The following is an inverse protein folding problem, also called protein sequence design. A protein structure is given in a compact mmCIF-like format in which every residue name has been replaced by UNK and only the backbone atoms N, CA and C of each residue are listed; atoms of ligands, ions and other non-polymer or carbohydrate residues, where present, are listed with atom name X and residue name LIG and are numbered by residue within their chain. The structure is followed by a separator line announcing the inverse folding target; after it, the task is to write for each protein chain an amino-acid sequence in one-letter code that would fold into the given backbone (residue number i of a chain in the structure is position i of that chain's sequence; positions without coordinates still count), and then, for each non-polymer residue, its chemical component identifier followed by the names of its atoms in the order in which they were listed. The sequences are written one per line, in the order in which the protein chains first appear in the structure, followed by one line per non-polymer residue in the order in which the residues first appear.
data_IF_139422230636
#
_entry.id   IF_139422230636
#
_cell.length_a   1.000
_cell.length_b   1.000
_cell.length_c   1.000
_cell.angle_alpha   90.00
_cell.angle_beta   90.00
_cell.angle_gamma   90.00
#
_symmetry.space_group_name_H-M   'P 1'
#
loop_
_entity.id
_entity.type
_entity.pdbx_description
1 polymer ?
#
# COMPACT_ATOMS: atom_id res chain seq x y z
N UNK A 1 14.17 -5.72 -13.29
CA UNK A 1 12.86 -5.20 -13.89
C UNK A 1 11.70 -6.12 -14.18
N UNK A 2 10.80 -6.45 -14.30
CA UNK A 2 9.60 -7.46 -14.90
C UNK A 2 8.29 -7.15 -14.72
N UNK A 3 7.78 -7.80 -15.35
CA UNK A 3 6.41 -7.91 -15.19
C UNK A 3 5.87 -9.22 -14.79
N UNK A 4 4.84 -9.70 -14.32
CA UNK A 4 4.15 -10.32 -13.77
C UNK A 4 2.84 -10.46 -13.77
N UNK A 5 1.91 -11.47 -14.62
CA UNK A 5 0.66 -11.54 -14.57
C UNK A 5 -0.11 -12.04 -13.91
N UNK A 6 -0.67 -12.54 -12.93
CA UNK A 6 -1.47 -13.42 -12.07
C UNK A 6 -2.76 -14.16 -12.91
N UNK A 7 -2.85 -15.33 -12.64
CA UNK A 7 -4.46 -15.94 -13.05
C UNK A 7 -5.61 -15.39 -12.51
N UNK A 8 -5.12 -14.90 -11.65
CA UNK A 8 -6.68 -13.81 -11.07
C UNK A 8 -6.71 -12.53 -11.94
N UNK A 9 -6.22 -11.93 -12.82
CA UNK A 9 -5.76 -10.79 -13.65
C UNK A 9 -4.93 -9.89 -12.89
N UNK A 10 -4.77 -9.99 -11.72
CA UNK A 10 -3.59 -9.17 -10.92
C UNK A 10 -2.43 -8.89 -11.78
N UNK A 11 -1.56 -7.81 -12.00
CA UNK A 11 -0.41 -7.35 -12.77
C UNK A 11 0.57 -7.13 -11.54
N UNK A 12 1.90 -7.58 -11.56
CA UNK A 12 2.83 -7.05 -10.54
C UNK A 12 3.90 -6.43 -11.39
N UNK A 13 4.58 -4.74 -11.68
CA UNK A 13 5.39 -4.43 -12.32
C UNK A 13 6.39 -3.67 -11.27
N UNK A 14 7.60 -4.32 -11.32
CA UNK A 14 8.97 -3.60 -10.47
C UNK A 14 10.14 -4.78 -10.28
N UNK A 15 10.98 -4.63 -9.21
CA UNK A 15 12.30 -5.56 -9.52
C UNK A 15 12.01 -6.95 -8.53
N UNK A 16 12.71 -7.67 -9.12
CA UNK A 16 12.68 -9.33 -8.19
C UNK A 16 14.14 -9.60 -7.96
N UNK A 17 14.43 -9.99 -6.76
CA UNK A 17 15.51 -10.37 -6.05
C UNK A 17 15.18 -11.92 -5.89
N UNK A 18 15.87 -13.52 -6.58
CA UNK A 18 15.59 -14.93 -5.89
C UNK A 18 13.99 -14.90 -6.34
N UNK A 19 13.06 -14.68 -7.18
CA UNK A 19 11.93 -14.99 -7.84
C UNK A 19 10.97 -14.34 -6.70
N UNK A 20 11.28 -13.19 -5.56
CA UNK A 20 10.80 -12.33 -5.37
C UNK A 20 10.65 -11.02 -5.26
N UNK A 21 9.40 -10.72 -5.01
CA UNK A 21 9.44 -8.98 -5.21
C UNK A 21 10.49 -8.56 -4.24
N UNK A 22 11.02 -7.26 -4.84
CA UNK A 22 11.74 -6.46 -3.87
C UNK A 22 12.04 -5.23 -4.49
N UNK A 23 12.30 -4.15 -3.34
CA UNK A 23 12.88 -3.38 -3.85
C UNK A 23 11.44 -2.28 -4.59
N UNK A 24 11.60 -1.44 -5.23
CA UNK A 24 10.19 -0.83 -5.81
C UNK A 24 9.51 -1.58 -6.87
N UNK A 25 7.80 -1.48 -6.66
CA UNK A 25 6.76 -1.91 -7.40
C UNK A 25 5.74 -1.76 -7.21
N UNK A 26 5.01 -1.77 -8.31
CA UNK A 26 3.60 -1.60 -8.82
C UNK A 26 2.89 -2.78 -8.79
N UNK A 27 1.42 -2.77 -8.13
CA UNK A 27 0.70 -4.04 -7.98
C UNK A 27 -0.56 -3.81 -8.01
N UNK A 28 -1.10 -3.79 -9.45
CA UNK A 28 -2.09 -3.68 -9.73
C UNK A 28 -2.98 -4.60 -9.65
N UNK A 29 -4.18 -4.45 -8.50
CA UNK A 29 -5.48 -5.74 -8.58
C UNK A 29 -6.18 -5.85 -9.70
N UNK A 30 -6.97 -7.02 -10.05
CA UNK A 30 -8.32 -6.88 -11.20
C UNK A 30 -9.39 -5.72 -10.63
N UNK A 31 -9.86 -5.96 -9.21
CA UNK A 31 -10.62 -4.80 -8.57
C UNK A 31 -10.14 -3.59 -8.60
N UNK A 32 -9.06 -3.34 -9.71
CA UNK A 32 -9.07 -1.96 -9.89
C UNK A 32 -8.01 -1.21 -8.14
N UNK A 33 -7.99 -2.06 -7.28
CA UNK A 33 -6.86 -1.57 -6.29
C UNK A 33 -5.45 -0.83 -6.53
N UNK A 34 -4.64 -0.67 -6.40
CA UNK A 34 -3.46 -0.27 -6.67
C UNK A 34 -2.71 -0.35 -5.46
N UNK A 35 -1.21 -0.80 -5.49
CA UNK A 35 -0.04 -0.65 -4.43
C UNK A 35 0.59 -0.37 -5.08
N UNK A 36 1.89 0.92 -4.72
CA UNK A 36 2.71 1.40 -5.42
C UNK A 36 4.03 2.19 -4.92
N UNK A 37 5.05 1.09 -4.42
CA UNK A 37 6.09 0.90 -2.98
C UNK A 37 6.68 0.68 -2.86
N UNK A 38 7.20 0.05 -1.93
CA UNK A 38 8.82 -0.90 -1.91
C UNK A 38 7.71 -2.17 -1.61
N UNK A 39 8.92 -3.14 -1.45
CA UNK A 39 8.71 -4.65 -1.45
C UNK A 39 9.69 -5.32 -1.03
N UNK A 40 9.57 -6.29 0.05
CA UNK A 40 11.01 -6.54 0.53
C UNK A 40 10.34 -8.81 0.58
N UNK A 41 10.59 -9.58 -0.09
CA UNK A 41 10.50 -11.22 -0.35
C UNK A 41 8.82 -11.22 -0.25
N UNK A 42 8.51 -10.39 -0.72
CA UNK A 42 6.93 -10.46 -1.69
C UNK A 42 6.48 -9.77 -0.83
N UNK A 43 6.83 -9.09 0.08
CA UNK A 43 5.56 -8.46 1.00
C UNK A 43 5.88 -6.99 0.62
N UNK A 44 4.65 -6.37 1.02
CA UNK A 44 4.85 -4.45 0.90
C UNK A 44 5.74 -4.33 2.25
N UNK A 45 6.67 -3.14 2.01
CA UNK A 45 7.34 -3.02 3.02
C UNK A 45 8.08 -1.55 2.83
N UNK A 46 8.19 -1.06 3.88
CA UNK A 46 8.79 0.54 3.89
C UNK A 46 7.94 1.44 3.49
N UNK A 47 8.00 2.96 2.70
CA UNK A 47 6.67 3.81 1.94
C UNK A 47 6.36 3.09 0.95
N UNK A 48 4.69 3.15 1.01
CA UNK A 48 4.29 2.69 -0.40
C UNK A 48 2.79 3.72 -0.23
N UNK A 49 2.03 3.66 -1.12
CA UNK A 49 1.12 4.19 -1.73
C UNK A 49 0.01 3.08 -2.21
N UNK A 50 -1.12 2.75 -1.06
CA UNK A 50 -2.14 1.91 -1.78
C UNK A 50 -3.60 2.82 -1.82
N UNK A 51 -4.07 3.06 -2.99
CA UNK A 51 -5.01 3.46 -4.12
C UNK A 51 -6.19 1.82 -3.99
N UNK A 52 -7.37 2.01 -2.77
CA UNK A 52 -8.34 0.97 -2.96
C UNK A 52 -9.25 1.36 -4.11
N UNK A 53 -9.93 0.46 -4.53
CA UNK A 53 -11.07 0.33 -5.07
C UNK A 53 -12.29 1.44 -5.15
N UNK A 54 -12.99 1.76 -3.87
CA UNK A 54 -13.70 2.57 -3.17
C UNK A 54 -13.28 4.13 -3.73
N UNK A 55 -11.93 3.91 -4.03
CA UNK A 55 -11.70 5.43 -3.86
C UNK A 55 -10.85 5.95 -2.55
N UNK A 56 -10.98 5.22 -1.57
CA UNK A 56 -9.83 5.41 -0.30
C UNK A 56 -8.08 5.18 -0.84
N UNK A 57 -7.43 6.26 -0.14
CA UNK A 57 -5.83 6.05 -0.17
C UNK A 57 -4.97 6.01 0.95
N UNK A 58 -4.61 4.82 0.73
CA UNK A 58 -3.35 5.16 2.08
C UNK A 58 -1.85 5.34 1.68
N UNK A 59 -1.63 6.38 2.16
CA UNK A 59 0.17 6.91 1.89
C UNK A 59 0.78 6.64 3.17
N UNK A 60 2.15 5.80 2.96
CA UNK A 60 2.54 5.64 4.53
C UNK A 60 3.57 4.93 4.45
N UNK A 61 3.65 4.16 5.70
CA UNK A 61 4.57 2.70 5.81
C UNK A 61 4.33 1.53 5.94
N UNK A 62 4.85 0.71 5.03
CA UNK A 62 4.32 -0.78 5.76
C UNK A 62 5.18 -1.58 6.22
N UNK A 63 4.92 -2.83 6.77
CA UNK A 63 5.55 -3.98 7.27
C UNK A 63 5.11 -5.06 7.24
N UNK A 64 5.40 -5.81 6.07
CA UNK A 64 4.78 -7.19 5.82
C UNK A 64 3.27 -6.87 5.66
N UNK A 65 2.99 -6.67 4.76
CA UNK A 65 1.84 -6.21 4.21
C UNK A 65 0.87 -5.44 4.74
N UNK A 66 1.33 -4.76 6.15
CA UNK A 66 0.56 -4.00 6.86
C UNK A 66 0.68 -3.05 6.86
N UNK A 67 -0.08 -1.63 7.41
CA UNK A 67 0.03 -0.71 7.66
C UNK A 67 0.73 -0.56 9.21
N UNK A 68 1.71 0.21 8.90
CA UNK A 68 2.35 0.41 10.22
C UNK A 68 3.65 1.93 10.07
N UNK A 69 3.42 2.52 11.51
CA UNK A 69 4.47 3.70 11.50
C UNK A 69 3.81 4.43 11.40
N UNK A 70 3.96 5.23 10.69
CA UNK A 70 3.63 7.06 10.24
C UNK A 70 2.72 7.05 8.86
N UNK A 71 1.11 7.15 8.73
CA UNK A 71 0.81 7.26 7.39
C UNK A 71 -0.19 8.16 6.93
N UNK A 72 -1.02 8.58 6.66
CA UNK A 72 -1.92 9.00 5.85
C UNK A 72 -3.07 8.37 5.15
N UNK A 73 -4.41 8.24 5.60
CA UNK A 73 -5.45 7.75 5.21
C UNK A 73 -6.66 9.04 4.55
N UNK A 74 -6.80 8.96 2.99
CA UNK A 74 -7.52 9.90 2.78
C UNK A 74 -8.46 8.60 2.09
N UNK A 75 -10.00 9.47 2.69
CA UNK A 75 -11.26 8.56 2.34
C UNK A 75 -11.47 9.03 0.97
N UNK A 76 -12.45 8.41 0.17
CA UNK A 76 -13.34 9.30 -1.10
C UNK A 76 -13.82 10.41 -0.79
N UNK A 77 -14.58 10.37 0.28
CA UNK A 77 -15.43 11.48 0.75
C UNK A 77 -14.33 12.87 1.10
N UNK A 78 -12.82 12.44 0.80
CA UNK A 78 -12.51 13.97 0.93
C UNK A 78 -11.48 14.09 2.83
N UNK A 79 -12.31 13.15 3.71
CA UNK A 79 -11.73 13.10 4.70
C UNK A 79 -10.69 12.23 5.28
N UNK A 80 -9.57 13.22 5.91
CA UNK A 80 -8.03 12.42 5.98
C UNK A 80 -7.86 12.44 7.53
N UNK A 81 -7.82 11.10 7.73
CA UNK A 81 -6.62 10.76 8.87
C UNK A 81 -4.92 11.09 8.86
N UNK A 82 -4.44 11.57 9.78
CA UNK A 82 -3.14 11.53 9.71
C UNK A 82 -2.31 11.25 10.89
N UNK A 83 -1.64 9.68 11.46
CA UNK A 83 -1.02 9.91 12.37
C UNK A 83 -0.59 8.50 12.08
N UNK A 84 -0.28 7.85 13.50
CA UNK A 84 0.48 6.46 13.28
C UNK A 84 -0.52 5.36 13.52
N UNK A 85 0.17 4.34 12.76
CA UNK A 85 -0.72 3.03 12.07
C UNK A 85 0.44 1.75 13.13
N UNK A 86 -0.40 0.88 13.28
CA UNK A 86 -0.01 -0.57 13.80
C UNK A 86 -1.02 -1.62 12.99
N UNK A 87 0.14 -2.25 12.70
CA UNK A 87 -0.79 -3.55 12.49
C UNK A 87 -3.07 -3.01 11.66
N UNK A 88 -2.30 -2.47 10.21
CA UNK A 88 -3.52 -2.05 9.95
C UNK A 88 -4.35 -1.11 10.58
N UNK A 89 -4.34 -1.08 11.62
CA UNK A 89 -5.14 -0.30 12.70
C UNK A 89 -4.11 1.20 13.15
N UNK A 90 -5.46 2.31 12.96
CA UNK A 90 -4.68 3.68 13.95
C UNK A 90 -4.08 3.27 15.35
N UNK A 91 -3.48 3.60 15.75
CA UNK A 91 -2.64 3.78 16.88
C UNK A 91 -1.87 5.16 17.12
N UNK A 92 -1.53 5.05 18.21
CA UNK A 92 -1.25 6.19 19.16
C UNK A 92 -2.26 7.85 18.81
N UNK A 93 -1.04 8.70 18.88
CA UNK A 93 -1.60 10.51 18.21
C UNK A 93 -1.96 10.45 16.63
N UNK A 94 -2.97 10.99 16.44
CA UNK A 94 -3.35 10.96 14.96
C UNK A 94 -4.37 12.56 15.28
N UNK A 95 -4.00 12.67 13.80
CA UNK A 95 -5.36 14.23 13.30
C UNK A 95 -6.42 13.87 12.51
N UNK A 96 -7.60 13.95 12.79
CA UNK A 96 -8.85 13.61 11.75
C UNK A 96 -9.05 15.39 11.47
N UNK A 97 -9.44 15.37 9.73
CA UNK A 97 -9.88 15.95 9.33
C UNK A 97 -11.11 15.84 8.42
N UNK A 98 -12.39 16.57 8.51
CA UNK A 98 -13.27 16.11 7.39
C UNK A 98 -13.43 17.08 6.81
N UNK A 99 -14.15 16.85 5.88
CA UNK A 99 -14.27 17.80 4.03
C UNK A 99 -15.37 18.91 4.68
#
# INVERSE_FOLDING_TARGET
KGKMTYANGDIFDGNFVNDKKHGYGIHTCSNSSKYEGAWKINKKYGKGKMTYANGDIFDGNFVNDKKHGYGIHTCSNSSKYEGAWKINKKYGKGKMTYA
#
